data_IF_198242297515
#
_entry.id   IF_198242297515
#
_cell.length_a   1.000
_cell.length_b   1.000
_cell.length_c   1.000
_cell.angle_alpha   90.00
_cell.angle_beta   90.00
_cell.angle_gamma   90.00
#
_symmetry.space_group_name_H-M   'P 1'
#
loop_
_entity.id
_entity.type
_entity.pdbx_description
1 polymer ?
#
# COMPACT_ATOMS: atom_id res chain seq x y z
N UNK A 1 -13.30 -41.42 15.68
CA UNK A 1 -14.30 -40.66 14.68
C UNK A 1 -13.53 -39.07 15.11
N UNK A 2 -13.22 -38.86 14.41
CA UNK A 2 -12.84 -37.21 14.22
C UNK A 2 -13.66 -36.44 13.47
N UNK A 3 -14.27 -34.80 13.97
CA UNK A 3 -14.73 -34.12 12.97
C UNK A 3 -13.91 -33.71 11.78
N UNK A 4 -14.66 -33.49 10.37
CA UNK A 4 -14.52 -33.43 8.95
C UNK A 4 -13.35 -32.78 9.21
N UNK A 5 -13.38 -31.37 10.18
CA UNK A 5 -12.37 -30.34 10.35
C UNK A 5 -10.96 -30.82 11.08
N UNK A 6 -10.99 -31.76 11.51
CA UNK A 6 -9.66 -32.27 12.05
C UNK A 6 -9.05 -33.55 10.58
N UNK A 7 -9.34 -33.78 9.95
CA UNK A 7 -8.92 -34.00 8.77
C UNK A 7 -8.26 -33.30 7.82
N UNK A 8 -6.68 -33.57 7.63
CA UNK A 8 -5.63 -32.94 6.96
C UNK A 8 -5.24 -31.10 7.61
N UNK A 9 -5.66 -31.38 9.28
CA UNK A 9 -5.51 -30.25 9.82
C UNK A 9 -3.73 -29.93 10.23
N UNK A 10 -2.90 -30.64 9.88
CA UNK A 10 -1.40 -30.47 10.41
C UNK A 10 -1.35 -30.97 11.37
N UNK A 11 -1.79 -31.57 12.23
CA UNK A 11 -2.00 -31.91 13.95
C UNK A 11 -2.45 -33.61 13.90
N UNK A 12 -1.70 -34.63 14.45
CA UNK A 12 -2.35 -35.92 14.43
C UNK A 12 -3.19 -36.13 15.75
N UNK A 13 -4.65 -35.99 15.47
CA UNK A 13 -5.83 -35.88 16.04
C UNK A 13 -6.17 -37.44 16.11
N UNK A 14 -5.82 -38.71 14.98
CA UNK A 14 -5.99 -39.73 15.47
C UNK A 14 -4.26 -40.37 15.83
N UNK A 15 -4.75 -41.00 16.81
CA UNK A 15 -3.62 -42.13 17.13
C UNK A 15 -2.36 -42.94 16.52
N UNK A 16 -2.59 -42.79 15.18
CA UNK A 16 -1.43 -43.12 13.76
C UNK A 16 -1.49 -42.05 13.33
N UNK A 17 -1.97 -40.70 13.53
CA UNK A 17 -1.97 -39.86 12.25
C UNK A 17 -2.50 -39.72 10.89
N UNK A 18 -3.06 -40.79 10.70
CA UNK A 18 -4.10 -41.76 9.62
C UNK A 18 -5.11 -40.28 9.12
N UNK A 19 -5.83 -39.26 9.44
CA UNK A 19 -6.32 -38.43 9.34
C UNK A 19 -5.21 -37.02 8.69
N UNK A 20 -4.01 -37.25 8.62
CA UNK A 20 -3.06 -36.80 7.88
C UNK A 20 -2.06 -37.47 6.69
N UNK A 21 -2.70 -38.68 6.59
CA UNK A 21 -2.10 -39.63 5.88
C UNK A 21 -2.28 -40.08 4.03
N UNK A 22 -3.74 -39.65 3.89
CA UNK A 22 -4.13 -39.34 2.63
C UNK A 22 -4.96 -38.14 2.10
N UNK A 23 -3.97 -37.29 2.29
CA UNK A 23 -4.43 -35.92 2.00
C UNK A 23 -3.05 -35.76 0.78
N UNK A 24 -3.65 -36.53 -0.19
CA UNK A 24 -3.31 -36.12 -1.60
C UNK A 24 -2.67 -34.46 -1.86
N UNK A 25 -1.08 -35.12 -2.80
CA UNK A 25 -0.56 -33.37 -2.98
C UNK A 25 -1.15 -32.19 -1.47
N UNK A 26 -0.38 -32.45 -0.63
CA UNK A 26 -0.97 -31.54 0.81
C UNK A 26 -0.43 -30.37 0.38
N UNK A 27 -1.46 -29.56 -0.35
CA UNK A 27 -1.94 -28.52 -0.41
C UNK A 27 -2.47 -28.06 1.30
N UNK A 28 -2.10 -26.92 1.37
CA UNK A 28 -2.51 -26.70 2.79
C UNK A 28 -3.73 -26.28 2.63
N UNK A 29 -4.79 -26.21 3.89
CA UNK A 29 -6.35 -26.14 3.84
C UNK A 29 -6.69 -25.30 3.55
N UNK A 30 -7.78 -25.06 2.68
CA UNK A 30 -8.37 -23.91 1.78
C UNK A 30 -7.92 -22.31 2.24
N UNK A 31 -7.71 -21.91 3.48
CA UNK A 31 -7.07 -20.95 4.19
C UNK A 31 -5.90 -20.83 4.50
N UNK A 32 -4.67 -21.73 3.78
CA UNK A 32 -3.69 -21.40 4.60
C UNK A 32 -2.58 -21.68 3.71
N UNK A 33 -1.66 -21.19 3.84
CA UNK A 33 -0.95 -21.21 2.44
C UNK A 33 1.03 -21.75 2.86
N UNK A 34 1.12 -22.68 2.19
CA UNK A 34 2.56 -23.47 1.73
C UNK A 34 3.64 -22.88 2.16
N UNK A 35 4.50 -22.77 3.10
CA UNK A 35 5.84 -22.34 3.27
C UNK A 35 6.65 -23.35 2.24
N UNK A 36 8.08 -23.04 1.97
CA UNK A 36 8.74 -23.93 0.92
C UNK A 36 9.59 -25.04 1.68
N UNK A 37 9.53 -25.17 3.17
CA UNK A 37 10.25 -25.88 4.29
C UNK A 37 8.61 -26.98 4.76
N UNK A 38 7.82 -26.91 3.48
CA UNK A 38 6.36 -27.88 3.61
C UNK A 38 5.77 -27.20 5.00
N UNK A 39 5.90 -26.45 5.70
CA UNK A 39 5.16 -25.26 6.79
C UNK A 39 3.94 -24.97 6.18
N UNK A 40 2.66 -25.24 7.02
CA UNK A 40 1.59 -24.77 6.79
C UNK A 40 0.97 -23.16 7.59
N UNK A 41 1.19 -22.07 7.09
CA UNK A 41 0.29 -20.97 7.89
C UNK A 41 -1.09 -20.46 7.42
N UNK A 42 -1.52 -20.01 8.33
CA UNK A 42 -2.49 -19.71 7.87
C UNK A 42 -2.55 -18.49 7.03
N UNK A 43 -3.55 -18.06 6.13
CA UNK A 43 -3.71 -16.77 5.27
C UNK A 43 -3.33 -15.91 5.87
N UNK A 44 -3.90 -15.02 7.14
CA UNK A 44 -3.64 -14.25 7.45
C UNK A 44 -2.18 -13.84 8.24
N UNK A 45 -1.13 -15.38 7.88
CA UNK A 45 0.28 -14.62 8.53
C UNK A 45 0.86 -14.66 7.14
N UNK A 46 0.29 -15.16 6.27
CA UNK A 46 1.11 -14.62 4.82
C UNK A 46 0.58 -12.82 4.64
N UNK A 47 2.23 -12.06 4.67
CA UNK A 47 1.96 -10.74 4.28
C UNK A 47 1.83 -9.75 5.28
N UNK A 48 2.16 -10.68 6.73
CA UNK A 48 1.76 -9.65 7.90
C UNK A 48 2.62 -8.63 8.43
N UNK A 49 3.89 -8.84 8.10
CA UNK A 49 4.98 -8.18 8.15
C UNK A 49 5.89 -8.91 9.39
N UNK A 50 5.85 -10.22 9.67
CA UNK A 50 6.34 -11.18 10.16
C UNK A 50 6.79 -12.37 9.51
N UNK A 51 8.14 -12.51 10.11
CA UNK A 51 8.63 -14.24 9.31
C UNK A 51 8.00 -15.24 10.05
N UNK A 52 6.77 -15.74 9.98
CA UNK A 52 6.03 -16.94 10.07
C UNK A 52 6.55 -17.88 9.84
N UNK A 53 7.17 -17.92 8.08
CA UNK A 53 7.85 -19.04 7.50
C UNK A 53 9.33 -19.62 7.91
N UNK A 54 9.82 -20.43 8.23
CA UNK A 54 11.01 -20.79 8.13
C UNK A 54 12.17 -20.27 7.56
N UNK A 55 11.96 -19.67 6.35
CA UNK A 55 12.88 -18.78 6.01
C UNK A 55 12.35 -17.14 5.36
N UNK A 56 11.02 -16.93 5.82
CA UNK A 56 10.77 -15.60 5.51
C UNK A 56 9.69 -15.51 4.53
N UNK A 57 9.67 -16.30 3.85
CA UNK A 57 8.99 -16.41 2.54
C UNK A 57 7.34 -16.34 2.10
N UNK A 58 7.15 -16.19 3.37
CA UNK A 58 5.79 -15.62 3.88
C UNK A 58 5.25 -14.24 3.56
N UNK A 59 6.87 -13.35 3.36
CA UNK A 59 7.42 -11.96 3.65
C UNK A 59 7.85 -11.46 2.45
N UNK A 60 8.35 -12.84 1.51
CA UNK A 60 9.07 -12.59 0.38
C UNK A 60 8.44 -12.31 -0.72
N UNK A 61 7.21 -13.35 -0.81
CA UNK A 61 6.39 -13.14 -1.88
C UNK A 61 5.22 -12.70 -2.00
N UNK A 62 5.42 -11.41 -0.93
CA UNK A 62 3.84 -10.72 -0.88
C UNK A 62 3.50 -10.48 -2.17
N UNK A 63 2.79 -10.42 -2.62
CA UNK A 63 2.23 -9.09 -3.91
C UNK A 63 2.23 -7.98 -3.40
N UNK A 64 3.24 -7.20 -3.94
CA UNK A 64 3.41 -6.02 -3.88
C UNK A 64 1.91 -5.17 -3.47
N UNK A 65 1.77 -5.51 -2.34
CA UNK A 65 0.60 -4.20 -1.64
C UNK A 65 1.06 -3.04 -2.01
N UNK A 66 0.83 -2.75 -3.09
CA UNK A 66 0.86 -1.24 -3.66
C UNK A 66 -0.53 -0.93 -2.72
N UNK A 67 -0.09 0.26 -2.21
CA UNK A 67 -0.60 0.96 -0.93
C UNK A 67 -2.40 0.55 -1.14
N UNK A 68 -2.93 0.45 -0.52
CA UNK A 68 -4.60 -0.06 -0.87
C UNK A 68 -4.88 1.11 -1.37
N UNK A 69 -6.41 0.77 -2.73
CA UNK A 69 -7.07 1.73 -3.68
C UNK A 69 -7.17 2.82 -3.00
N UNK A 70 -6.92 3.77 -2.18
CA UNK A 70 -7.15 5.09 -1.66
C UNK A 70 -5.84 5.26 -0.90
N UNK A 71 -4.65 4.75 -1.47
CA UNK A 71 -3.39 5.01 -0.91
C UNK A 71 -2.36 5.07 -1.85
N UNK A 72 -1.34 5.68 -1.74
CA UNK A 72 -0.05 5.84 -2.78
C UNK A 72 1.42 6.04 -2.29
N UNK A 73 1.97 5.51 -3.28
CA UNK A 73 3.16 4.53 -2.67
C UNK A 73 4.65 6.20 -2.82
N UNK A 74 4.89 6.67 -1.79
CA UNK A 74 6.41 7.14 -1.90
C UNK A 74 7.57 6.19 -2.62
N UNK A 75 8.27 7.12 -3.24
CA UNK A 75 9.65 6.35 -3.48
C UNK A 75 10.15 5.92 -1.88
N UNK A 76 10.65 5.90 -0.74
CA UNK A 76 10.96 5.01 0.03
C UNK A 76 9.79 3.84 0.38
N UNK A 77 9.01 3.61 -0.24
CA UNK A 77 8.03 2.40 -0.29
C UNK A 77 6.97 2.43 0.59
N UNK A 78 6.97 3.87 1.44
CA UNK A 78 5.85 4.27 2.28
C UNK A 78 4.73 3.81 1.34
N UNK A 79 3.24 4.26 2.14
CA UNK A 79 2.28 4.50 1.64
C UNK A 79 1.33 5.51 2.23
N UNK A 80 0.83 6.24 2.02
CA UNK A 80 0.39 7.04 2.39
C UNK A 80 -1.63 7.68 1.59
N UNK A 81 -2.07 8.06 2.41
CA UNK A 81 -3.56 8.02 1.87
C UNK A 81 -3.44 9.10 0.74
N UNK A 82 -4.08 8.94 -0.90
CA UNK A 82 -4.20 9.24 -1.97
C UNK A 82 -4.71 11.04 -1.77
N UNK A 83 -5.26 11.48 -0.43
CA UNK A 83 -5.63 12.88 -0.39
C UNK A 83 -4.67 13.26 0.56
N UNK A 84 -3.37 12.66 1.11
CA UNK A 84 -2.57 13.33 1.78
C UNK A 84 -1.30 13.49 0.07
N UNK A 85 -1.45 13.30 -1.00
CA UNK A 85 -0.73 13.38 -2.16
C UNK A 85 -1.24 15.11 -2.77
N UNK A 86 -0.38 15.77 -2.59
CA UNK A 86 -0.19 16.98 -2.96
C UNK A 86 -1.37 17.91 -2.28
N UNK A 87 -1.06 17.58 -0.41
CA UNK A 87 -2.15 18.06 0.08
C UNK A 87 -1.80 19.41 0.59
N UNK A 88 -0.52 20.23 0.48
CA UNK A 88 0.35 21.32 0.72
C UNK A 88 0.42 21.82 1.93
N UNK A 89 0.20 21.03 3.05
CA UNK A 89 0.45 21.14 4.00
C UNK A 89 1.42 20.61 4.74
N UNK A 90 1.84 19.12 4.87
CA UNK A 90 3.47 19.22 5.27
C UNK A 90 3.63 17.81 4.03
N UNK A 91 4.79 17.51 4.20
CA UNK A 91 5.45 16.30 3.77
C UNK A 91 5.00 15.24 4.47
N UNK A 92 3.99 14.06 3.98
CA UNK A 92 3.70 13.12 4.51
C UNK A 92 4.75 11.83 3.38
N UNK A 93 5.33 12.12 2.66
CA UNK A 93 6.36 10.85 2.50
C UNK A 93 7.99 11.36 3.00
N UNK A 94 9.07 10.43 3.16
CA UNK A 94 9.64 10.72 3.72
C UNK A 94 10.79 11.60 3.24
N UNK A 95 10.76 12.02 1.49
CA UNK A 95 11.44 12.95 0.73
C UNK A 95 10.51 13.77 0.25
N UNK A 96 9.51 14.16 0.45
CA UNK A 96 8.43 15.18 0.24
C UNK A 96 8.05 14.61 -1.40
N UNK A 97 7.95 13.69 -2.21
CA UNK A 97 7.82 13.38 -3.22
C UNK A 97 5.96 13.88 -3.26
N UNK A 98 5.57 13.07 -2.21
CA UNK A 98 3.99 13.82 -2.19
C UNK A 98 3.99 15.12 -2.41
N UNK A 99 4.50 15.76 -2.16
CA UNK A 99 4.63 17.58 -2.80
C UNK A 99 5.45 18.08 -4.22
N UNK A 100 5.69 16.95 -4.45
CA UNK A 100 7.00 17.25 -5.59
C UNK A 100 6.41 16.76 -6.83
N UNK A 101 6.06 15.65 -6.82
CA UNK A 101 5.46 14.64 -8.23
C UNK A 101 4.19 15.13 -8.38
N UNK A 102 3.27 16.39 -8.19
CA UNK A 102 2.06 16.73 -8.73
C UNK A 102 2.44 16.94 -10.14
N UNK A 103 2.39 15.78 -10.74
CA UNK A 103 1.93 16.14 -12.35
C UNK A 103 0.75 16.47 -12.67
N UNK A 104 0.24 17.38 -12.39
CA UNK A 104 -0.80 18.24 -13.08
C UNK A 104 -2.07 18.26 -12.59
N UNK A 105 -1.81 19.55 -11.25
CA UNK A 105 -3.06 20.28 -11.15
C UNK A 105 -2.78 20.78 -9.56
N UNK A 106 -2.43 21.70 -9.24
CA UNK A 106 -3.00 22.11 -8.15
C UNK A 106 -4.29 22.23 -7.85
N UNK A 107 -4.56 22.25 -6.64
CA UNK A 107 -6.12 21.59 -5.96
C UNK A 107 -7.34 22.55 -7.04
N UNK A 108 -8.06 22.05 -7.17
CA UNK A 108 -9.53 22.61 -8.07
C UNK A 108 -9.89 24.12 -8.02
N UNK A 109 -9.77 24.35 -6.46
CA UNK A 109 -9.86 25.65 -6.18
C UNK A 109 -8.51 26.54 -6.56
N UNK A 110 -7.47 26.04 -7.35
CA UNK A 110 -6.14 26.40 -7.06
C UNK A 110 -5.70 26.84 -8.35
N UNK A 111 -4.62 27.59 -9.23
CA UNK A 111 -4.01 28.14 -9.89
C UNK A 111 -2.46 27.67 -10.06
N UNK A 112 -2.11 27.05 -11.14
CA UNK A 112 -0.49 27.00 -11.17
C UNK A 112 0.24 27.50 -11.93
N UNK A 113 1.26 28.40 -11.15
CA UNK A 113 2.39 29.20 -11.83
C UNK A 113 3.06 28.49 -12.76
N UNK A 114 3.73 29.26 -13.61
CA UNK A 114 4.77 28.82 -14.18
C UNK A 114 6.27 28.36 -13.96
N UNK A 115 6.32 28.61 -12.66
CA UNK A 115 7.20 28.29 -11.83
C UNK A 115 6.72 27.02 -10.66
N UNK A 116 5.80 26.63 -11.10
CA UNK A 116 4.64 25.34 -10.64
C UNK A 116 4.55 25.21 -9.20
N UNK A 117 4.27 26.72 -8.75
CA UNK A 117 3.65 27.42 -7.46
C UNK A 117 2.24 27.41 -7.45
N UNK A 118 1.44 26.66 -6.42
CA UNK A 118 0.38 26.87 -6.38
C UNK A 118 -0.41 28.10 -5.76
N UNK A 119 -1.21 28.90 -6.31
CA UNK A 119 -1.99 30.12 -5.80
C UNK A 119 -3.29 29.62 -5.51
N UNK A 120 -3.94 30.13 -4.55
CA UNK A 120 -5.51 30.11 -4.85
C UNK A 120 -6.27 31.11 -6.18
N UNK A 121 -7.36 30.07 -6.60
CA UNK A 121 -7.90 31.04 -8.13
C UNK A 121 -8.63 32.20 -7.61
N UNK A 122 -8.83 32.20 -6.58
CA UNK A 122 -9.15 33.70 -5.84
C UNK A 122 -7.91 34.86 -6.07
N UNK A 123 -6.97 34.86 -5.90
CA UNK A 123 -5.92 35.38 -6.31
C UNK A 123 -5.07 35.87 -7.74
N UNK A 124 -6.11 35.30 -8.20
CA UNK A 124 -5.86 35.64 -10.21
C UNK A 124 -6.37 36.60 -10.42
N UNK A 125 -5.44 37.49 -11.32
CA UNK A 125 -6.35 38.88 -11.23
C UNK A 125 -6.90 39.97 -10.12
N UNK A 126 -6.12 39.80 -8.82
CA UNK A 126 -6.54 39.93 -7.60
C UNK A 126 -5.93 41.61 -7.82
N UNK A 127 -4.86 41.89 -8.28
CA UNK A 127 -4.36 43.29 -8.73
C UNK A 127 -3.14 42.90 -8.02
N UNK A 128 -3.10 41.98 -7.46
CA UNK A 128 -1.23 41.82 -6.65
C UNK A 128 -0.26 41.14 -7.44
N UNK A 129 0.83 41.75 -7.76
CA UNK A 129 1.73 40.64 -8.79
C UNK A 129 2.74 40.18 -7.87
N UNK A 130 2.59 39.47 -6.55
CA UNK A 130 3.72 38.97 -5.95
C UNK A 130 3.08 37.33 -5.69
N UNK A 131 1.56 36.83 -5.77
CA UNK A 131 1.10 35.88 -5.67
C UNK A 131 1.75 34.72 -6.84
N UNK A 132 2.21 35.08 -8.01
CA UNK A 132 3.13 34.10 -8.87
C UNK A 132 4.54 34.46 -8.95
N UNK A 133 5.47 34.25 -9.51
CA UNK A 133 6.91 34.47 -9.62
C UNK A 133 6.46 35.55 -11.11
N UNK A 134 6.93 36.89 -10.66
CA UNK A 134 6.73 38.03 -11.91
C UNK A 134 5.60 38.56 -12.02
N UNK A 135 4.38 38.17 -10.87
CA UNK A 135 3.21 39.27 -11.77
C UNK A 135 2.12 38.49 -12.99
N UNK A 136 2.69 37.05 -13.33
CA UNK A 136 2.19 36.29 -13.89
C UNK A 136 0.46 35.86 -14.12
N UNK A 137 0.38 35.78 -13.01
CA UNK A 137 -1.40 36.00 -12.52
C UNK A 137 -1.85 37.00 -12.74
N UNK A 138 -1.28 38.39 -13.41
CA UNK A 138 -1.94 39.54 -13.65
C UNK A 138 -1.57 40.08 -15.09
N UNK A 139 -1.15 38.68 -15.65
CA UNK A 139 -0.25 38.91 -17.14
C UNK A 139 -1.54 38.57 -17.76
N UNK A 140 -2.55 37.40 -17.36
CA UNK A 140 -3.68 36.85 -18.83
C UNK A 140 -4.89 36.76 -17.99
N UNK A 141 -5.76 37.99 -17.84
CA UNK A 141 -6.32 38.33 -17.23
C UNK A 141 -7.42 39.02 -18.65
#
# INVERSE_FOLDING_TARGET
>A
CIPEHYWCNGYSSCSQGEDESDCGAVGCQESAHQCFDGSCIPEHYWCNGHSDCSQGEDESDCPSVGCQESERQCLDGSCIPEHYWCDGEYTDCSEGEDESDCLGGCQESERQCSDGSCIPADYWCDGVFTDCSQGEDESDC
#
